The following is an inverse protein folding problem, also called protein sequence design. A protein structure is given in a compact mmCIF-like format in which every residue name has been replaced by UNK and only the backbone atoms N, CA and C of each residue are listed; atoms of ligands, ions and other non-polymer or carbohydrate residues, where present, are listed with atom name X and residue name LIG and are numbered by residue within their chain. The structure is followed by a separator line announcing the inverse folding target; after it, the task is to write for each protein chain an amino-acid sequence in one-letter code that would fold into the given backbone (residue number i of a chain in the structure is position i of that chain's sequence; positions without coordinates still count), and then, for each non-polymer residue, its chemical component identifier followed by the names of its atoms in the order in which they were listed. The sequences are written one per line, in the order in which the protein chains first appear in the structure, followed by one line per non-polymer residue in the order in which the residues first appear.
data_IF_148189157326
#
_entry.id   IF_148189157326
#
_cell.length_a   1.000
_cell.length_b   1.000
_cell.length_c   1.000
_cell.angle_alpha   90.00
_cell.angle_beta   90.00
_cell.angle_gamma   90.00
#
_symmetry.space_group_name_H-M   'P 1'
#
loop_
_entity.id
_entity.type
_entity.pdbx_description
1 polymer ?
#
# COMPACT_ATOMS: atom_id res chain seq x y z
N UNK A 1 4.79 -55.94 -47.73
CA UNK A 1 5.79 -55.71 -48.62
C UNK A 1 6.64 -54.44 -48.37
N UNK A 2 7.28 -54.03 -47.76
CA UNK A 2 8.96 -54.05 -48.21
C UNK A 2 8.78 -52.64 -48.50
N UNK A 3 9.78 -51.78 -48.33
CA UNK A 3 11.30 -52.17 -47.40
C UNK A 3 11.52 -50.36 -47.12
N UNK A 4 12.23 -50.25 -46.04
CA UNK A 4 13.78 -50.26 -45.89
C UNK A 4 14.45 -48.75 -46.84
N UNK A 5 14.22 -47.95 -46.03
CA UNK A 5 15.47 -46.84 -46.48
C UNK A 5 16.10 -46.30 -45.22
N UNK A 6 17.59 -47.36 -44.63
CA UNK A 6 18.17 -46.99 -43.75
C UNK A 6 19.42 -46.11 -44.53
N UNK A 7 19.43 -44.93 -43.94
CA UNK A 7 20.59 -43.94 -44.16
C UNK A 7 21.50 -43.33 -43.24
N UNK A 8 22.95 -44.16 -42.66
CA UNK A 8 23.70 -43.47 -43.04
C UNK A 8 23.97 -42.29 -42.56
N UNK A 9 24.32 -42.11 -41.49
CA UNK A 9 25.45 -41.09 -40.98
C UNK A 9 26.09 -42.03 -39.98
N UNK A 10 27.62 -41.54 -41.23
CA UNK A 10 29.28 -42.57 -40.93
C UNK A 10 29.42 -41.98 -39.46
N UNK A 11 29.86 -43.01 -38.65
CA UNK A 11 31.04 -43.18 -38.24
C UNK A 11 32.65 -41.79 -38.01
N UNK A 12 31.76 -41.07 -37.55
CA UNK A 12 32.79 -40.03 -37.15
C UNK A 12 34.21 -40.11 -36.67
N UNK A 13 35.10 -40.44 -37.76
CA UNK A 13 36.21 -41.18 -37.64
C UNK A 13 37.26 -40.27 -35.76
N UNK A 14 37.49 -41.26 -35.58
CA UNK A 14 38.67 -40.48 -33.76
C UNK A 14 40.02 -40.89 -35.26
N UNK A 15 40.60 -39.45 -35.18
CA UNK A 15 41.37 -39.32 -36.54
C UNK A 15 42.27 -39.17 -34.77
N UNK A 16 43.01 -40.12 -34.69
CA UNK A 16 44.54 -40.63 -34.15
C UNK A 16 45.52 -39.41 -34.65
N UNK A 17 45.26 -38.28 -34.01
CA UNK A 17 47.22 -37.65 -34.47
C UNK A 17 48.12 -38.43 -33.87
N UNK A 18 49.11 -39.09 -35.03
CA UNK A 18 50.59 -40.03 -34.81
C UNK A 18 51.02 -38.54 -34.35
N UNK A 19 51.53 -38.29 -33.46
CA UNK A 19 52.88 -37.54 -32.80
C UNK A 19 53.82 -37.37 -34.03
N UNK A 20 54.23 -36.40 -34.81
CA UNK A 20 55.51 -36.43 -35.27
C UNK A 20 56.57 -36.03 -34.72
N UNK A 21 57.38 -36.64 -33.99
CA UNK A 21 58.58 -35.85 -33.38
C UNK A 21 59.64 -34.93 -34.03
N UNK A 22 58.85 -33.34 -34.61
CA UNK A 22 59.74 -32.74 -35.29
C UNK A 22 61.47 -32.71 -34.16
N UNK A 23 62.25 -32.24 -35.17
CA UNK A 23 63.71 -32.36 -34.82
C UNK A 23 64.29 -30.93 -33.90
N UNK A 24 64.50 -31.13 -32.92
CA UNK A 24 65.12 -30.19 -31.96
C UNK A 24 66.17 -29.28 -32.20
N UNK A 25 66.15 -28.23 -33.19
CA UNK A 25 67.08 -27.49 -33.20
C UNK A 25 67.34 -26.60 -31.90
N UNK A 26 68.60 -26.52 -32.32
CA UNK A 26 69.30 -26.16 -30.90
C UNK A 26 69.34 -24.06 -31.22
N UNK A 27 68.02 -23.88 -31.06
CA UNK A 27 68.12 -22.51 -31.28
C UNK A 27 68.23 -21.50 -30.05
N UNK A 28 69.72 -21.25 -29.22
CA UNK A 28 69.77 -20.44 -27.93
C UNK A 28 69.31 -19.46 -28.10
N UNK A 29 67.87 -18.91 -28.01
CA UNK A 29 66.95 -18.06 -27.28
C UNK A 29 67.83 -17.84 -25.74
N UNK A 30 68.69 -16.98 -25.61
CA UNK A 30 69.16 -16.33 -24.36
C UNK A 30 67.83 -15.96 -23.95
N UNK A 31 66.61 -16.35 -23.28
CA UNK A 31 65.74 -15.88 -21.96
C UNK A 31 66.20 -14.80 -21.13
N UNK A 32 65.52 -13.51 -21.22
CA UNK A 32 65.92 -13.12 -20.17
C UNK A 32 65.50 -13.57 -18.88
N UNK A 33 66.10 -13.26 -17.89
CA UNK A 33 65.88 -14.50 -16.80
C UNK A 33 64.27 -14.14 -16.19
N UNK A 34 63.72 -14.79 -16.22
CA UNK A 34 62.31 -15.04 -16.07
C UNK A 34 62.10 -14.61 -14.94
N UNK A 35 60.85 -13.77 -14.13
CA UNK A 35 61.11 -13.26 -13.04
C UNK A 35 60.61 -13.83 -12.06
N UNK A 36 61.29 -14.26 -11.10
CA UNK A 36 61.44 -14.97 -9.95
C UNK A 36 59.69 -14.44 -9.00
N UNK A 37 58.83 -15.51 -9.65
CA UNK A 37 57.58 -14.51 -8.97
C UNK A 37 57.97 -15.83 -7.79
N UNK A 38 57.59 -15.49 -6.42
CA UNK A 38 57.33 -16.03 -5.56
C UNK A 38 56.31 -17.65 -5.53
N UNK A 39 57.29 -18.80 -5.70
CA UNK A 39 55.89 -19.90 -5.67
C UNK A 39 55.21 -19.18 -4.37
N UNK A 40 53.68 -18.84 -4.55
CA UNK A 40 53.17 -18.58 -3.83
C UNK A 40 52.19 -19.67 -2.73
N UNK A 41 52.14 -21.01 -3.70
CA UNK A 41 52.20 -22.15 -2.98
C UNK A 41 52.51 -22.72 -2.12
N UNK A 42 53.89 -22.93 -2.10
CA UNK A 42 55.38 -23.04 -1.13
C UNK A 42 55.20 -22.16 -0.01
N UNK A 43 54.98 -20.77 -0.16
CA UNK A 43 54.52 -20.55 1.28
C UNK A 43 53.70 -19.19 0.86
N UNK A 44 52.51 -19.24 0.93
CA UNK A 44 50.99 -18.18 1.10
C UNK A 44 51.66 -16.98 2.40
N UNK A 45 51.37 -16.04 1.82
CA UNK A 45 51.39 -14.89 2.27
C UNK A 45 50.63 -14.95 3.65
N UNK A 46 51.55 -14.26 4.60
CA UNK A 46 50.92 -14.44 6.46
C UNK A 46 49.62 -13.83 6.21
N UNK A 47 48.23 -14.16 6.77
CA UNK A 47 47.48 -13.24 6.47
C UNK A 47 47.45 -12.50 7.73
N UNK A 48 47.47 -11.12 7.89
CA UNK A 48 47.43 -10.10 8.54
C UNK A 48 45.97 -10.02 9.79
N UNK A 49 44.98 -10.47 9.06
CA UNK A 49 43.90 -10.66 10.06
C UNK A 49 43.78 -11.29 11.17
N UNK A 50 43.51 -11.07 12.23
CA UNK A 50 43.04 -11.58 13.64
C UNK A 50 42.45 -12.62 13.36
N UNK A 51 42.49 -14.21 13.57
CA UNK A 51 41.98 -14.87 13.22
C UNK A 51 40.30 -15.15 14.23
N UNK A 52 40.42 -14.42 14.66
CA UNK A 52 38.82 -13.76 15.50
C UNK A 52 37.61 -12.87 14.70
N UNK A 53 38.23 -12.38 14.11
CA UNK A 53 37.53 -11.33 12.93
C UNK A 53 36.46 -12.26 11.98
N UNK A 54 37.41 -13.16 11.22
CA UNK A 54 36.31 -14.12 10.86
C UNK A 54 35.54 -14.85 11.41
N UNK A 55 35.53 -15.12 12.33
CA UNK A 55 33.61 -15.78 13.23
C UNK A 55 32.75 -14.46 13.50
N UNK A 56 33.55 -13.23 13.99
CA UNK A 56 32.60 -12.08 14.16
C UNK A 56 32.07 -11.65 13.01
N UNK A 57 32.53 -11.70 11.39
CA UNK A 57 32.05 -11.76 10.13
C UNK A 57 30.99 -12.35 10.03
N UNK A 58 31.18 -13.65 10.31
CA UNK A 58 30.60 -14.93 10.24
C UNK A 58 29.05 -14.66 10.81
N UNK A 59 29.15 -14.18 12.48
CA UNK A 59 28.00 -13.95 13.11
C UNK A 59 27.35 -12.76 12.86
N UNK A 60 27.72 -11.93 12.29
CA UNK A 60 27.59 -10.52 11.73
C UNK A 60 26.65 -10.96 10.56
N UNK A 61 26.78 -11.70 9.89
CA UNK A 61 26.19 -11.75 8.46
C UNK A 61 25.41 -12.77 8.71
N UNK A 62 25.51 -13.82 9.89
CA UNK A 62 24.05 -14.54 10.15
C UNK A 62 23.51 -13.61 10.97
N UNK A 63 23.48 -12.85 11.63
CA UNK A 63 22.26 -11.42 12.27
C UNK A 63 21.62 -10.85 11.55
N UNK A 64 22.84 -10.31 11.07
CA UNK A 64 22.44 -9.18 9.77
C UNK A 64 21.40 -9.66 8.28
N UNK A 65 21.83 -10.45 7.92
CA UNK A 65 20.80 -11.20 6.90
C UNK A 65 18.89 -11.46 7.36
N UNK A 66 19.05 -12.02 8.14
CA UNK A 66 17.71 -12.14 8.67
C UNK A 66 16.84 -11.12 9.45
N UNK A 67 17.91 -10.37 9.95
CA UNK A 67 17.45 -9.26 10.36
C UNK A 67 16.81 -7.98 9.39
N UNK A 68 17.77 -8.09 7.98
CA UNK A 68 17.39 -7.10 6.95
C UNK A 68 16.25 -8.19 6.61
N UNK A 69 16.25 -9.15 6.26
CA UNK A 69 15.09 -9.92 5.71
C UNK A 69 13.61 -9.45 6.68
N UNK A 70 13.43 -9.30 7.96
CA UNK A 70 12.26 -8.88 8.72
C UNK A 70 12.19 -7.82 8.57
N UNK A 71 13.46 -6.82 8.67
CA UNK A 71 12.57 -5.51 8.28
C UNK A 71 12.38 -5.12 7.16
N UNK A 72 13.16 -5.61 5.89
CA UNK A 72 12.45 -6.01 4.58
C UNK A 72 10.63 -5.59 4.63
N UNK A 73 10.54 -7.62 5.50
CA UNK A 73 9.22 -7.70 5.01
C UNK A 73 7.96 -7.16 5.93
N UNK A 74 8.73 -6.73 6.94
CA UNK A 74 7.30 -5.72 8.05
C UNK A 74 7.50 -4.13 7.71
N UNK A 75 8.94 -3.70 7.55
CA UNK A 75 9.16 -2.02 7.71
C UNK A 75 9.55 -1.73 6.32
N UNK A 76 10.23 -2.13 5.39
CA UNK A 76 10.50 -1.21 4.55
C UNK A 76 9.48 -1.43 3.00
N UNK A 77 9.22 -0.34 2.59
CA UNK A 77 8.27 -0.10 1.85
C UNK A 77 8.52 -0.29 0.33
N UNK A 78 7.69 -0.97 -0.30
CA UNK A 78 7.95 -1.40 -1.76
C UNK A 78 6.78 -0.99 -2.16
N UNK A 79 7.00 0.59 -2.65
CA UNK A 79 6.31 1.22 -3.76
C UNK A 79 4.88 1.23 -3.64
N UNK A 80 3.90 2.33 -3.17
CA UNK A 80 2.93 3.04 -3.75
C UNK A 80 1.46 2.47 -3.81
N UNK A 81 1.02 1.53 -4.27
CA UNK A 81 -0.35 0.83 -4.57
C UNK A 81 -0.83 0.22 -3.48
N UNK A 82 -0.18 -0.08 -2.56
CA UNK A 82 -0.82 -1.74 -1.58
C UNK A 82 -0.14 -1.09 -0.68
N UNK A 83 -1.21 -0.72 0.78
CA UNK A 83 -1.11 -0.01 1.59
C UNK A 83 0.13 -1.60 2.74
N UNK A 84 1.52 -1.14 3.29
CA UNK A 84 1.85 -2.71 4.12
C UNK A 84 0.72 -3.20 5.11
N UNK A 85 0.78 -4.63 5.46
CA UNK A 85 0.02 -4.97 6.34
C UNK A 85 -0.26 -4.08 7.81
N UNK A 86 0.80 -3.87 7.92
CA UNK A 86 1.35 -3.08 9.71
C UNK A 86 1.26 -1.64 9.60
N UNK A 87 0.84 -0.91 8.32
CA UNK A 87 1.01 0.46 8.64
C UNK A 87 -0.67 1.17 9.46
N UNK A 88 -1.80 0.12 9.40
CA UNK A 88 -2.92 0.87 10.02
C UNK A 88 -2.23 1.03 11.74
N UNK A 89 -1.91 -0.39 11.71
CA UNK A 89 -1.40 -0.20 13.49
C UNK A 89 -0.30 0.25 14.18
N UNK A 90 0.65 0.88 13.39
CA UNK A 90 1.71 1.70 12.98
C UNK A 90 1.48 2.89 13.26
N UNK A 91 0.03 3.89 12.18
CA UNK A 91 -0.31 4.90 12.65
C UNK A 91 -0.74 4.94 13.78
N UNK A 92 -2.00 4.00 14.20
CA UNK A 92 -2.73 3.89 15.47
C UNK A 92 -1.66 4.13 16.56
N UNK A 93 -0.67 3.53 16.85
CA UNK A 93 0.51 3.72 17.43
C UNK A 93 1.21 5.12 17.69
N UNK A 94 1.52 5.62 16.43
CA UNK A 94 1.78 6.65 16.71
C UNK A 94 1.36 7.97 16.83
N UNK A 95 -0.01 7.72 16.97
CA UNK A 95 -1.35 8.33 17.42
C UNK A 95 -1.10 8.15 18.51
N UNK A 96 -0.81 7.52 19.21
CA UNK A 96 -1.12 7.04 20.83
C UNK A 96 0.17 7.86 21.43
N UNK A 97 1.74 7.95 20.86
CA UNK A 97 2.76 8.11 20.98
C UNK A 97 2.86 9.78 20.46
N UNK A 98 2.48 10.40 20.05
CA UNK A 98 1.98 11.60 19.33
C UNK A 98 1.18 12.28 20.48
N UNK A 99 0.34 11.71 21.09
CA UNK A 99 -0.90 12.15 21.97
C UNK A 99 0.01 12.24 23.24
N UNK A 100 1.20 10.83 23.80
CA UNK A 100 1.51 11.32 24.63
C UNK A 100 2.70 12.45 25.04
N UNK A 101 3.42 12.69 23.99
CA UNK A 101 4.55 13.13 23.84
C UNK A 101 4.32 14.87 22.89
N UNK A 102 3.32 15.00 22.74
CA UNK A 102 2.95 16.58 21.92
C UNK A 102 2.03 17.27 22.97
N UNK A 103 2.09 18.36 23.07
CA UNK A 103 1.76 19.20 23.81
C UNK A 103 0.09 19.18 23.29
N UNK A 104 -1.03 19.18 24.28
CA UNK A 104 -2.20 19.63 23.34
C UNK A 104 -2.61 20.30 22.26
N UNK A 105 -3.56 20.59 21.78
CA UNK A 105 -3.51 21.96 20.63
C UNK A 105 -3.29 22.95 20.89
N UNK A 106 -4.18 23.09 22.02
CA UNK A 106 -4.28 24.72 22.44
C UNK A 106 -2.91 24.81 23.32
N UNK A 107 -2.21 24.30 23.75
CA UNK A 107 -0.38 24.13 24.05
C UNK A 107 0.47 24.00 23.34
N UNK A 108 0.29 23.81 22.46
CA UNK A 108 1.46 23.73 21.14
C UNK A 108 0.97 25.41 20.59
N UNK A 109 0.19 25.93 20.41
CA UNK A 109 -0.73 27.14 20.16
C UNK A 109 0.21 28.35 21.08
N UNK A 110 0.18 27.91 22.71
CA UNK A 110 1.01 28.91 23.72
C UNK A 110 2.62 28.63 23.88
N UNK A 111 3.13 27.28 23.46
CA UNK A 111 4.36 27.08 23.85
C UNK A 111 4.89 27.52 22.14
N UNK A 112 4.55 28.16 21.33
CA UNK A 112 5.11 28.40 19.60
C UNK A 112 5.28 30.21 20.25
N UNK A 113 6.52 30.54 21.18
CA UNK A 113 6.50 31.57 21.70
C UNK A 113 7.13 32.52 20.10
N UNK A 114 6.16 33.17 19.53
CA UNK A 114 6.10 34.51 18.56
C UNK A 114 5.72 34.47 17.24
N UNK A 115 4.62 35.29 16.42
CA UNK A 115 4.28 35.95 15.96
C UNK A 115 3.99 35.16 14.82
N UNK A 116 2.25 34.94 14.38
CA UNK A 116 1.26 35.42 13.36
C UNK A 116 0.90 36.79 13.62
N UNK A 117 0.83 37.71 13.61
CA UNK A 117 -0.34 38.65 13.48
C UNK A 117 -0.35 38.17 12.32
N UNK A 118 -2.25 38.15 11.81
CA UNK A 118 -2.23 38.39 10.48
C UNK A 118 -2.67 39.38 10.43
N UNK A 119 -1.86 39.79 9.06
CA UNK A 119 -2.12 41.90 8.62
C UNK A 119 -4.05 42.45 8.40
N UNK A 120 -4.22 43.67 9.61
CA UNK A 120 -5.31 44.02 9.44
C UNK A 120 -5.51 44.83 8.04
N UNK A 121 -5.70 44.24 7.16
CA UNK A 121 -6.84 44.79 5.89
C UNK A 121 -7.87 43.97 5.42
N UNK A 122 -8.70 45.07 5.10
CA UNK A 122 -9.86 44.56 4.50
C UNK A 122 -10.94 43.42 5.29
N UNK A 123 -12.32 44.49 5.67
CA UNK A 123 -13.05 43.89 6.12
C UNK A 123 -14.08 43.36 4.83
N UNK A 124 -14.40 42.01 4.86
CA UNK A 124 -15.54 41.87 4.23
C UNK A 124 -16.36 40.52 5.01
N UNK A 125 -17.35 40.95 5.52
CA UNK A 125 -19.01 40.02 6.34
C UNK A 125 -18.35 38.73 6.94
N UNK A 126 -18.89 39.42 7.71
CA UNK A 126 -19.80 38.32 9.16
C UNK A 126 -21.50 38.34 8.29
N UNK A 127 -21.47 36.78 7.55
CA UNK A 127 -22.66 36.11 8.06
C UNK A 127 -22.46 34.61 7.60
N UNK A 128 -23.46 34.33 8.45
CA UNK A 128 -24.03 33.08 8.78
C UNK A 128 -23.25 31.96 9.36
N UNK A 129 -23.78 32.05 10.75
CA UNK A 129 -23.95 30.78 11.74
C UNK A 129 -24.17 29.73 11.17
N UNK A 130 -23.67 28.90 10.26
CA UNK A 130 -24.28 27.09 9.78
C UNK A 130 -23.05 26.43 10.46
N UNK A 131 -24.00 25.45 11.81
CA UNK A 131 -23.20 24.28 11.65
C UNK A 131 -22.57 23.22 10.52
N UNK A 132 -21.43 23.87 10.66
CA UNK A 132 -20.72 22.71 9.72
C UNK A 132 -20.05 21.85 10.33
N UNK A 133 -20.51 20.83 10.53
CA UNK A 133 -19.69 19.66 10.97
C UNK A 133 -18.75 19.65 9.91
N UNK A 134 -18.02 19.01 11.24
CA UNK A 134 -16.52 19.44 10.35
C UNK A 134 -16.24 17.86 9.36
N UNK A 135 -15.84 18.27 7.99
CA UNK A 135 -15.65 17.10 6.85
C UNK A 135 -14.11 17.44 6.96
N UNK A 136 -13.58 18.11 7.71
CA UNK A 136 -12.03 17.74 7.90
C UNK A 136 -11.59 16.67 8.16
N UNK A 137 -11.51 15.72 7.26
CA UNK A 137 -10.43 14.33 8.08
C UNK A 137 -10.33 13.12 6.74
N UNK A 138 -12.10 13.13 6.23
CA UNK A 138 -12.42 11.67 5.60
C UNK A 138 -10.37 11.30 4.63
N UNK A 139 -9.90 10.49 4.45
CA UNK A 139 -8.77 10.61 3.50
C UNK A 139 -9.44 10.17 1.79
N UNK A 140 -9.06 10.48 0.99
CA UNK A 140 -9.43 10.98 -0.32
C UNK A 140 -9.72 9.54 -0.90
N UNK A 141 -8.73 8.26 0.02
CA UNK A 141 -9.10 7.12 -0.89
C UNK A 141 -10.45 6.51 -0.31
N UNK A 142 -11.63 6.80 0.78
CA UNK A 142 -12.75 6.44 1.35
C UNK A 142 -13.80 6.44 -0.01
N UNK A 143 -13.44 7.76 -0.63
CA UNK A 143 -14.46 8.15 -1.39
C UNK A 143 -15.02 7.24 -3.25
N UNK A 144 -14.90 6.15 -2.66
CA UNK A 144 -15.76 5.24 -3.68
C UNK A 144 -17.02 5.18 -3.55
N UNK A 145 -18.18 5.35 -4.15
CA UNK A 145 -19.12 5.17 -3.95
C UNK A 145 -19.77 4.11 -4.08
N UNK A 146 -20.40 3.18 -3.39
CA UNK A 146 -21.03 2.05 -3.89
C UNK A 146 -22.05 1.72 -4.12
N UNK A 147 -23.27 2.92 -3.41
CA UNK A 147 -24.74 2.73 -4.00
C UNK A 147 -24.53 4.28 -4.71
N UNK A 148 -25.71 4.15 -5.77
CA UNK A 148 -26.59 5.19 -5.85
C UNK A 148 -27.77 4.78 -5.56
N UNK A 149 -28.58 6.16 -5.39
CA UNK A 149 -30.22 6.74 -5.02
C UNK A 149 -30.19 6.52 -6.46
N UNK A 150 -31.11 5.77 -7.04
CA UNK A 150 -31.91 5.72 -7.89
C UNK A 150 -33.67 6.37 -8.08
N UNK A 151 -34.41 6.25 -7.06
CA UNK A 151 -35.33 6.84 -6.41
C UNK A 151 -35.83 6.53 -5.02
N UNK A 152 -36.40 8.09 -4.89
CA UNK A 152 -36.99 8.05 -3.34
C UNK A 152 -38.12 8.20 -3.10
N UNK A 153 -38.79 7.25 -2.16
CA UNK A 153 -40.23 7.58 -1.93
C UNK A 153 -40.58 8.90 -1.62
N UNK A 154 -41.63 9.57 -2.15
CA UNK A 154 -41.68 10.72 -1.50
C UNK A 154 -42.65 11.01 -0.01
N UNK A 155 -42.15 11.19 1.20
CA UNK A 155 -42.71 11.53 2.11
C UNK A 155 -42.26 10.44 3.29
N UNK A 156 -41.13 9.35 2.47
CA UNK A 156 -40.40 8.37 3.07
C UNK A 156 -39.25 8.79 4.43
N UNK A 157 -38.62 7.96 5.18
CA UNK A 157 -37.35 8.69 5.87
C UNK A 157 -36.06 9.08 5.43
N UNK A 158 -35.89 8.22 3.96
CA UNK A 158 -35.04 8.98 2.94
C UNK A 158 -35.25 10.18 2.66
N UNK A 159 -36.65 11.00 1.97
CA UNK A 159 -36.78 11.80 1.63
C UNK A 159 -37.30 13.24 3.02
N UNK A 160 -37.61 12.52 4.28
CA UNK A 160 -37.36 12.96 4.78
C UNK A 160 -35.86 13.71 5.27
N UNK A 161 -34.96 13.07 5.54
CA UNK A 161 -33.83 12.93 6.05
C UNK A 161 -32.77 14.07 4.86
N UNK A 162 -33.27 14.32 3.51
CA UNK A 162 -32.98 14.93 2.19
C UNK A 162 -31.66 14.40 1.24
N UNK A 163 -32.11 12.58 1.68
CA UNK A 163 -31.63 12.22 0.54
C UNK A 163 -32.70 12.72 -0.92
N UNK A 164 -31.61 13.08 -1.89
CA UNK A 164 -32.17 12.87 -3.52
C UNK A 164 -31.66 11.66 -4.62
N UNK A 165 -32.44 11.84 -5.47
CA UNK A 165 -31.66 10.80 -6.68
C UNK A 165 -30.77 11.48 -7.03
N UNK A 166 -29.87 10.16 -8.06
CA UNK A 166 -28.79 10.28 -7.73
C UNK A 166 -27.58 10.43 -6.73
N UNK A 167 -27.96 10.82 -5.67
CA UNK A 167 -27.13 10.47 -4.58
C UNK A 167 -26.28 9.74 -4.48
N UNK A 168 -24.76 9.72 -4.35
CA UNK A 168 -23.96 8.54 -4.28
C UNK A 168 -23.54 8.82 -2.64
N UNK A 169 -23.93 7.51 -1.87
CA UNK A 169 -23.68 6.55 -1.16
C UNK A 169 -22.50 5.71 -0.84
N UNK A 170 -21.56 6.85 0.56
CA UNK A 170 -20.33 6.39 0.64
C UNK A 170 -20.08 5.34 1.92
N UNK A 171 -20.63 6.54 2.39
CA UNK A 171 -20.75 5.36 3.97
C UNK A 171 -22.04 5.25 4.90
N UNK A 172 -22.34 4.11 5.65
CA UNK A 172 -23.46 3.89 6.47
C UNK A 172 -22.98 4.27 8.06
N UNK A 173 -23.47 4.87 9.41
CA UNK A 173 -22.67 5.29 10.70
C UNK A 173 -21.26 5.45 10.08
N UNK A 174 -20.53 4.96 10.65
CA UNK A 174 -18.85 5.04 10.87
C UNK A 174 -18.32 3.88 9.90
N UNK A 175 -19.35 2.99 9.68
CA UNK A 175 -18.42 1.94 8.26
C UNK A 175 -18.41 2.39 7.00
N UNK A 176 -17.83 1.99 6.19
CA UNK A 176 -17.76 2.26 4.55
C UNK A 176 -18.47 1.74 4.10
N UNK A 177 -19.50 2.10 3.58
CA UNK A 177 -20.22 0.71 2.54
C UNK A 177 -19.37 -0.45 1.94
N UNK A 178 -17.96 -0.08 0.96
CA UNK A 178 -17.12 -0.96 0.66
C UNK A 178 -16.50 -1.95 1.51
N UNK A 179 -16.64 -1.55 2.51
CA UNK A 179 -15.93 -2.54 3.62
C UNK A 179 -17.16 -3.58 4.76
N UNK A 180 -18.33 -3.43 4.27
CA UNK A 180 -19.60 -4.09 4.69
C UNK A 180 -20.08 -4.99 3.79
N UNK A 181 -20.22 -6.03 4.55
CA UNK A 181 -20.80 -7.42 3.72
C UNK A 181 -22.07 -6.80 3.74
N UNK A 182 -22.97 -7.86 2.04
CA UNK A 182 -24.19 -7.49 1.92
C UNK A 182 -25.16 -7.98 3.28
N UNK A 183 -24.43 -8.54 4.20
CA UNK A 183 -25.88 -8.79 5.27
C UNK A 183 -25.66 -8.11 6.60
N UNK A 184 -24.51 -7.28 6.69
CA UNK A 184 -24.24 -6.35 7.76
C UNK A 184 -25.00 -4.84 7.40
N UNK A 185 -24.81 -4.80 6.20
CA UNK A 185 -25.25 -3.49 5.99
C UNK A 185 -27.36 -3.72 6.12
N UNK A 186 -28.10 -4.50 5.86
CA UNK A 186 -29.15 -5.50 6.28
C UNK A 186 -29.52 -4.89 7.80
N UNK A 187 -28.60 -5.83 8.38
CA UNK A 187 -28.78 -6.06 9.89
C UNK A 187 -28.16 -4.57 10.32
N UNK A 188 -28.04 -3.34 10.03
CA UNK A 188 -27.84 -2.16 10.54
C UNK A 188 -29.40 -1.51 10.17
N UNK A 189 -29.76 -1.79 9.00
CA UNK A 189 -30.82 -1.30 9.12
C UNK A 189 -31.68 -1.33 9.95
N UNK A 190 -31.68 -3.25 9.73
CA UNK A 190 -33.15 -3.83 10.55
C UNK A 190 -32.77 -3.43 12.14
N UNK A 191 -31.74 -3.50 12.72
CA UNK A 191 -31.24 -2.96 14.06
C UNK A 191 -32.16 -1.61 14.74
N UNK A 192 -31.31 -0.89 13.26
CA UNK A 192 -31.97 0.79 13.60
C UNK A 192 -33.74 1.21 13.19
N UNK A 193 -34.03 0.34 12.52
CA UNK A 193 -35.88 0.27 12.59
C UNK A 193 -36.37 0.28 13.49
N UNK A 194 -35.60 -1.15 13.96
CA UNK A 194 -36.38 -1.88 15.79
C UNK A 194 -36.33 -0.91 16.86
N UNK A 195 -35.20 0.03 17.00
CA UNK A 195 -34.60 0.88 18.08
C UNK A 195 -34.91 2.22 17.69
N UNK A 196 -35.57 2.32 16.40
CA UNK A 196 -36.28 3.59 15.84
C UNK A 196 -34.72 5.38 16.15
N UNK A 197 -33.60 4.35 15.40
CA UNK A 197 -32.65 5.28 15.83
C UNK A 197 -32.02 5.84 14.34
N UNK A 198 -31.81 7.22 14.51
CA UNK A 198 -31.24 7.81 13.13
C UNK A 198 -29.47 7.23 12.77
N UNK A 199 -29.58 6.78 11.73
CA UNK A 199 -28.09 6.24 11.15
C UNK A 199 -27.24 7.58 10.38
N UNK A 200 -26.64 7.90 10.67
CA UNK A 200 -25.96 8.94 9.89
C UNK A 200 -25.25 8.10 8.46
N UNK A 201 -25.62 8.68 7.11
CA UNK A 201 -25.46 8.56 6.20
C UNK A 201 -24.30 9.51 5.29
N UNK A 202 -23.22 8.74 4.82
CA UNK A 202 -22.69 10.22 4.00
C UNK A 202 -22.95 9.64 2.40
N UNK A 203 -23.27 11.15 2.26
CA UNK A 203 -23.38 10.77 0.40
C UNK A 203 -22.66 11.90 -0.24
N UNK A 204 -22.49 11.93 -1.32
CA UNK A 204 -21.51 12.52 -2.04
C UNK A 204 -22.76 13.26 -3.55
N UNK A 205 -22.88 14.86 -3.44
CA UNK A 205 -23.34 14.93 -4.45
C UNK A 205 -22.70 16.31 -5.09
N UNK A 206 -22.97 16.63 -6.52
CA UNK A 206 -21.58 16.50 -7.51
C UNK A 206 -20.81 17.24 -6.66
N UNK A 207 -19.21 16.03 -5.96
CA UNK A 207 -18.35 16.53 -5.46
C UNK A 207 -18.27 17.23 -3.97
N UNK A 208 -19.27 17.43 -3.61
CA UNK A 208 -19.50 17.88 -2.14
C UNK A 208 -20.10 16.70 -1.55
N UNK A 209 -19.50 16.77 -0.05
CA UNK A 209 -20.12 15.62 1.04
C UNK A 209 -21.19 16.34 1.83
N UNK A 210 -22.30 15.36 1.76
CA UNK A 210 -23.17 16.30 3.06
C UNK A 210 -23.32 14.66 3.69
N UNK A 211 -23.20 14.84 4.91
CA UNK A 211 -23.88 13.94 5.88
C UNK A 211 -25.46 14.16 6.14
N UNK A 212 -26.20 13.34 5.91
CA UNK A 212 -27.90 13.06 6.23
C UNK A 212 -28.30 11.86 7.96
N UNK A 213 -28.99 12.61 8.15
CA UNK A 213 -29.66 11.48 9.52
C UNK A 213 -31.06 10.91 8.73
N UNK A 214 -30.23 9.57 9.05
CA UNK A 214 -31.70 8.82 8.20
C UNK A 214 -32.25 7.85 8.89
N UNK A 215 -33.69 8.11 9.53
CA UNK A 215 -34.15 7.52 10.61
C UNK A 215 -35.10 6.07 9.76
N UNK A 216 -35.05 5.25 9.55
CA UNK A 216 -35.51 3.98 8.66
C UNK A 216 -36.93 4.06 10.05
N UNK A 217 -37.87 3.32 8.86
CA UNK A 217 -39.25 3.00 9.95
C UNK A 217 -39.26 1.78 9.19
N UNK A 218 -40.32 0.81 9.98
CA UNK A 218 -40.86 -0.84 9.86
C UNK A 218 -41.48 -0.74 8.72
N UNK A 219 -42.31 0.22 7.75
CA UNK A 219 -43.36 0.12 7.00
C UNK A 219 -41.81 0.55 5.41
N UNK A 220 -41.69 0.95 5.35
CA UNK A 220 -40.45 1.72 4.49
C UNK A 220 -39.25 1.31 4.41
N UNK A 221 -38.83 0.87 5.46
CA UNK A 221 -37.26 0.67 5.56
C UNK A 221 -36.49 1.73 5.53
N UNK A 222 -35.70 1.86 4.54
CA UNK A 222 -34.72 3.20 4.20
C UNK A 222 -35.53 4.10 3.90
N UNK A 223 -36.62 3.58 2.75
CA UNK A 223 -37.26 4.43 1.74
C UNK A 223 -36.72 4.80 0.82
N UNK A 224 -35.61 4.51 -0.03
CA UNK A 224 -35.34 4.66 -1.32
C UNK A 224 -34.54 3.42 -1.87
N UNK A 225 -34.94 3.10 -3.22
CA UNK A 225 -34.14 2.27 -3.86
C UNK A 225 -32.38 2.18 -4.48
N UNK A 226 -31.93 1.35 -3.89
CA UNK A 226 -30.22 1.30 -3.59
C UNK A 226 -29.68 0.65 -5.21
N UNK A 227 -29.14 0.64 -5.80
CA UNK A 227 -28.37 0.04 -6.75
C UNK A 227 -26.92 0.07 -6.96
N UNK A 228 -26.26 -0.77 -7.10
CA UNK A 228 -24.83 -0.76 -7.31
C UNK A 228 -24.84 -0.06 -8.02
N UNK A 229 -23.53 1.22 -7.51
CA UNK A 229 -22.60 1.93 -8.60
C UNK A 229 -22.16 1.37 -9.44
N UNK A 230 -22.12 1.97 -10.54
CA UNK A 230 -21.34 1.55 -12.05
C UNK A 230 -20.40 3.12 -12.38
N UNK A 231 -19.26 2.75 -12.26
CA UNK A 231 -18.56 3.97 -13.41
C UNK A 231 -19.08 4.48 -14.42
N UNK A 232 -19.83 5.53 -14.88
CA UNK A 232 -20.47 5.85 -16.35
C UNK A 232 -21.66 5.71 -16.30
N UNK A 233 -23.09 5.24 -15.18
CA UNK A 233 -23.88 5.59 -14.85
C UNK A 233 -24.88 6.32 -15.00
N UNK A 234 -23.93 7.68 -14.55
CA UNK A 234 -24.23 9.13 -13.91
C UNK A 234 -24.35 9.84 -15.25
N UNK A 235 -25.29 9.44 -16.33
CA UNK A 235 -25.90 10.58 -16.89
C UNK A 235 -26.89 9.72 -18.15
N UNK A 236 -28.12 9.79 -17.68
CA UNK A 236 -28.98 9.69 -18.99
C UNK A 236 -30.26 10.33 -18.07
#
# INVERSE_FOLDING_TARGET
MLARFRSQFSRQQRRTFASRKLPKSKLSHETPPEPVIPDLKANPPKDFRNPWFFKAVGVANFIIIPVVGIYATFYWDWDDEREHVMKPARRWLQKQKDAFFRLSPPEQELATPGLVIPPLDGAESLTSSGSGLSTAGLPKGFFKPFFLVKDVVPEGPAAVAGLREDDLIVSFGETPVRSLAPLTYQAMIKSAVKENTAIPVLVMRPGKQVLLLLTPTTEAGLGCDLRRFQPGQVNR
#
